data_IF_471677923405
#
_entry.id   IF_471677923405
#
_cell.length_a   1.000
_cell.length_b   1.000
_cell.length_c   1.000
_cell.angle_alpha   90.00
_cell.angle_beta   90.00
_cell.angle_gamma   90.00
#
_symmetry.space_group_name_H-M   'P 1'
#
loop_
_entity.id
_entity.type
_entity.pdbx_description
1 polymer ?
#
# COMPACT_ATOMS: atom_id res chain seq x y z
N UNK A 1 24.00 -7.81 -38.68
CA UNK A 1 24.03 -6.26 -38.51
C UNK A 1 22.37 -6.20 -37.21
N UNK A 2 21.93 -6.97 -36.86
CA UNK A 2 20.85 -6.53 -36.18
C UNK A 2 21.00 -6.74 -34.53
N UNK A 3 21.71 -7.73 -34.09
CA UNK A 3 21.49 -7.48 -32.92
C UNK A 3 22.68 -6.21 -31.68
N UNK A 4 22.85 -5.33 -32.66
CA UNK A 4 23.34 -4.30 -32.17
C UNK A 4 22.35 -2.91 -31.99
N UNK A 5 21.32 -2.94 -32.88
CA UNK A 5 20.22 -2.28 -33.02
C UNK A 5 19.32 -2.99 -31.75
N UNK A 6 19.01 -4.32 -31.53
CA UNK A 6 18.26 -4.59 -30.71
C UNK A 6 18.76 -4.64 -29.31
N UNK A 7 19.88 -5.07 -29.37
CA UNK A 7 20.62 -4.06 -27.76
C UNK A 7 20.56 -2.54 -27.45
N UNK A 8 20.70 -1.59 -28.26
CA UNK A 8 20.27 -0.70 -28.24
C UNK A 8 18.79 -0.01 -27.58
N UNK A 9 17.80 -0.70 -28.38
CA UNK A 9 16.50 -0.86 -27.80
C UNK A 9 16.32 -1.29 -26.54
N UNK A 10 16.66 -2.53 -26.33
CA UNK A 10 16.20 -3.10 -24.93
C UNK A 10 17.34 -1.96 -23.83
N UNK A 11 18.13 -1.54 -24.11
CA UNK A 11 19.28 -0.50 -23.45
C UNK A 11 17.89 0.75 -22.98
N UNK A 12 17.33 1.16 -24.14
CA UNK A 12 16.39 2.35 -23.95
C UNK A 12 15.05 1.84 -22.90
N UNK A 13 14.83 0.62 -23.47
CA UNK A 13 13.51 0.23 -22.84
C UNK A 13 13.92 -0.11 -21.02
N UNK A 14 14.99 -0.64 -20.24
CA UNK A 14 15.74 -0.17 -19.14
C UNK A 14 15.34 1.28 -18.72
N UNK A 15 16.25 2.30 -19.11
CA UNK A 15 15.98 3.42 -19.20
C UNK A 15 15.14 3.80 -19.08
N UNK A 16 14.06 3.71 -19.79
CA UNK A 16 12.63 4.37 -20.03
C UNK A 16 12.15 3.32 -18.35
N UNK A 17 12.15 2.55 -17.70
CA UNK A 17 12.21 1.58 -16.76
C UNK A 17 12.07 2.74 -15.43
N UNK A 18 13.35 2.56 -15.43
CA UNK A 18 14.46 3.02 -14.12
C UNK A 18 13.68 4.69 -14.16
N UNK A 19 13.23 5.26 -15.36
CA UNK A 19 12.84 6.87 -14.95
C UNK A 19 11.57 6.90 -14.61
N UNK A 20 10.53 5.75 -15.06
CA UNK A 20 9.46 5.55 -14.34
C UNK A 20 9.15 5.08 -12.78
N UNK A 21 10.19 4.27 -12.90
CA UNK A 21 10.61 3.75 -11.18
C UNK A 21 11.02 5.04 -10.08
N UNK A 22 11.42 5.92 -10.71
CA UNK A 22 11.72 7.18 -9.84
C UNK A 22 10.33 7.80 -9.59
N UNK A 23 9.78 8.11 -10.35
CA UNK A 23 8.85 8.45 -10.85
C UNK A 23 7.22 7.83 -9.88
N UNK A 24 7.53 7.08 -10.32
CA UNK A 24 6.64 6.15 -8.72
C UNK A 24 7.08 6.18 -7.16
N UNK A 25 8.59 6.24 -7.05
CA UNK A 25 8.39 6.66 -5.64
C UNK A 25 8.27 8.10 -4.75
N UNK A 26 8.44 8.86 -6.10
CA UNK A 26 8.11 10.32 -5.86
C UNK A 26 6.59 10.45 -5.59
N UNK A 27 5.85 9.86 -5.98
CA UNK A 27 4.67 9.55 -6.10
C UNK A 27 3.34 8.83 -4.88
N UNK A 28 4.65 7.86 -4.36
CA UNK A 28 4.15 6.87 -3.46
C UNK A 28 4.69 7.76 -2.07
N UNK A 29 5.76 8.93 -2.00
CA UNK A 29 6.30 10.06 -1.19
C UNK A 29 4.93 10.10 -0.81
N UNK A 30 4.72 11.31 -1.53
CA UNK A 30 3.45 12.28 -1.70
C UNK A 30 2.69 11.89 -1.70
N UNK A 31 1.68 10.40 -1.91
CA UNK A 31 0.71 9.89 -1.39
C UNK A 31 0.76 9.29 0.32
N UNK A 32 1.68 9.13 0.71
CA UNK A 32 1.66 9.10 2.11
C UNK A 32 2.06 10.24 2.83
N UNK A 33 2.37 11.11 2.68
CA UNK A 33 1.96 12.58 2.79
C UNK A 33 0.91 12.82 2.72
N UNK A 34 0.12 12.47 2.36
CA UNK A 34 -1.58 12.45 1.74
C UNK A 34 -2.16 11.75 2.93
N UNK A 35 -1.82 10.63 2.90
CA UNK A 35 -2.38 9.91 4.10
C UNK A 35 -2.19 10.40 5.32
N UNK A 36 -1.32 10.92 5.31
CA UNK A 36 -0.83 11.50 6.86
C UNK A 36 -1.82 12.75 7.20
N UNK A 37 -2.00 13.59 6.28
CA UNK A 37 -2.95 14.96 6.36
C UNK A 37 -4.60 14.27 6.36
N UNK A 38 -4.43 13.39 6.08
CA UNK A 38 -6.07 12.69 5.68
C UNK A 38 -6.43 11.66 7.32
N UNK A 39 -5.00 11.45 7.90
CA UNK A 39 -5.12 11.22 9.59
C UNK A 39 -5.78 12.20 10.23
N UNK A 40 -5.08 13.21 10.02
CA UNK A 40 -5.00 14.50 11.18
C UNK A 40 -6.60 14.82 10.89
N UNK A 41 -7.20 14.30 9.76
CA UNK A 41 -8.32 15.51 9.68
C UNK A 41 -9.38 14.78 10.24
N UNK A 42 -9.50 12.97 10.27
CA UNK A 42 -10.06 12.09 10.72
C UNK A 42 -9.63 12.49 12.75
N UNK A 43 -8.95 12.42 12.99
CA UNK A 43 -8.36 13.00 14.46
C UNK A 43 -9.59 13.58 14.64
N UNK A 44 -9.54 15.26 14.11
CA UNK A 44 -9.99 16.33 14.52
C UNK A 44 -11.32 16.26 13.95
N UNK A 45 -12.01 15.39 13.09
CA UNK A 45 -13.55 15.17 12.77
C UNK A 45 -14.46 15.19 14.05
N UNK A 46 -14.26 14.75 15.26
CA UNK A 46 -15.47 14.72 16.13
C UNK A 46 -15.17 15.77 16.91
N UNK A 47 -14.53 16.63 16.73
CA UNK A 47 -14.23 17.84 17.49
C UNK A 47 -14.46 19.34 16.78
N UNK A 48 -14.19 19.43 15.19
CA UNK A 48 -13.90 20.21 14.06
C UNK A 48 -14.84 19.98 13.32
N UNK A 49 -16.16 20.90 13.22
CA UNK A 49 -17.09 20.60 12.24
C UNK A 49 -16.41 21.17 10.91
N UNK A 50 -15.65 21.57 10.61
CA UNK A 50 -14.91 21.96 9.40
C UNK A 50 -14.20 20.84 8.88
N UNK A 51 -13.60 19.95 9.93
CA UNK A 51 -12.60 18.26 9.38
C UNK A 51 -13.97 17.42 9.01
N UNK A 52 -15.17 17.41 9.51
CA UNK A 52 -16.23 16.52 9.22
C UNK A 52 -16.48 16.79 7.67
N UNK A 53 -16.70 18.32 7.73
CA UNK A 53 -16.77 19.01 6.13
C UNK A 53 -16.51 18.87 4.90
N UNK A 54 -14.95 18.55 5.42
CA UNK A 54 -13.99 18.22 4.74
C UNK A 54 -13.72 16.51 4.17
N UNK A 55 -13.97 15.77 5.42
CA UNK A 55 -14.04 14.27 5.27
C UNK A 55 -15.11 14.21 5.01
N UNK A 56 -16.46 14.28 4.41
CA UNK A 56 -17.50 14.14 4.08
C UNK A 56 -17.14 14.41 2.00
N UNK A 57 -16.76 16.32 2.09
CA UNK A 57 -16.36 15.97 0.68
C UNK A 57 -15.54 15.11 0.19
N UNK A 58 -13.82 14.86 0.48
CA UNK A 58 -13.19 13.65 0.41
C UNK A 58 -14.01 12.05 0.07
N UNK A 59 -14.90 11.69 1.13
CA UNK A 59 -15.43 10.49 0.72
C UNK A 59 -16.35 10.53 -0.29
N UNK A 60 -17.55 11.51 -0.73
CA UNK A 60 -18.11 11.89 -1.59
C UNK A 60 -17.15 11.75 -3.12
N UNK A 61 -15.98 12.51 -3.14
CA UNK A 61 -15.36 12.56 -4.33
C UNK A 61 -14.81 10.93 -4.30
N UNK A 62 -14.54 10.27 -3.58
CA UNK A 62 -13.61 8.95 -3.58
C UNK A 62 -14.77 7.69 -3.94
N UNK A 63 -15.92 8.10 -3.87
CA UNK A 63 -17.20 7.52 -3.92
C UNK A 63 -18.26 7.82 -5.35
N UNK A 64 -17.62 8.65 -5.72
CA UNK A 64 -18.34 9.17 -6.92
C UNK A 64 -18.35 8.84 -8.04
N UNK A 65 -19.08 8.39 -8.83
CA UNK A 65 -19.21 7.15 -9.91
C UNK A 65 -19.10 5.98 -9.66
N UNK A 66 -19.44 5.11 -10.74
CA UNK A 66 -20.05 3.40 -11.20
C UNK A 66 -18.80 3.12 -10.82
N UNK A 67 -17.97 3.47 -10.26
CA UNK A 67 -16.76 2.93 -9.54
C UNK A 67 -15.75 3.49 -8.88
N UNK A 68 -15.29 3.24 -7.35
CA UNK A 68 -14.47 3.77 -6.61
C UNK A 68 -13.20 4.50 -7.20
N UNK A 69 -12.68 5.66 -7.08
CA UNK A 69 -11.53 6.56 -7.48
C UNK A 69 -10.08 5.64 -7.73
N UNK A 70 -10.01 4.72 -6.95
CA UNK A 70 -9.10 3.72 -6.58
C UNK A 70 -8.80 2.80 -7.26
N UNK A 71 -10.28 1.92 -7.72
CA UNK A 71 -10.30 0.47 -8.06
C UNK A 71 -9.56 0.73 -9.39
N UNK A 72 -9.24 1.21 -10.74
CA UNK A 72 -9.05 1.32 -11.92
C UNK A 72 -7.03 0.79 -11.75
N UNK A 73 -6.90 2.06 -10.40
CA UNK A 73 -5.56 1.63 -10.02
C UNK A 73 -5.13 0.66 -9.64
N UNK A 74 -5.42 0.24 -8.62
CA UNK A 74 -5.84 -0.85 -7.67
C UNK A 74 -4.99 -2.01 -9.03
N UNK A 75 -6.54 -2.32 -10.21
CA UNK A 75 -6.24 -3.20 -11.05
C UNK A 75 -5.10 -3.45 -12.24
N UNK A 76 -4.74 -2.09 -12.50
CA UNK A 76 -3.57 -1.66 -13.30
C UNK A 76 -2.49 -2.16 -12.14
N UNK A 77 -2.11 -2.05 -11.05
CA UNK A 77 -0.85 -2.49 -10.23
C UNK A 77 -0.61 -4.31 -10.41
N UNK A 78 -1.79 -4.43 -10.41
CA UNK A 78 -1.98 -5.97 -10.55
C UNK A 78 -1.41 -6.72 -11.57
N UNK A 79 -1.99 -6.38 -12.65
CA UNK A 79 -1.53 -6.31 -14.05
C UNK A 79 0.18 -6.40 -14.38
N UNK A 80 0.35 -5.20 -13.67
CA UNK A 80 1.89 -4.30 -14.07
C UNK A 80 2.91 -5.93 -13.02
N UNK A 81 2.27 -5.63 -11.41
CA UNK A 81 3.50 -6.48 -11.23
C UNK A 81 3.29 -8.29 -11.74
N UNK A 82 2.14 -9.26 -12.12
CA UNK A 82 2.22 -9.89 -12.76
C UNK A 82 2.87 -10.23 -14.20
N UNK A 83 2.91 -8.77 -15.23
CA UNK A 83 4.00 -8.61 -15.97
C UNK A 83 5.29 -8.60 -15.43
N UNK A 84 5.90 -7.84 -14.57
CA UNK A 84 7.11 -8.10 -14.12
C UNK A 84 7.20 -9.12 -13.62
N UNK A 85 6.81 -9.29 -12.88
CA UNK A 85 7.08 -10.86 -12.29
C UNK A 85 7.30 -12.09 -13.29
N UNK A 86 6.47 -12.00 -14.31
CA UNK A 86 6.92 -13.11 -15.79
C UNK A 86 8.34 -12.62 -16.28
N UNK A 87 8.78 -11.20 -16.49
CA UNK A 87 9.81 -10.97 -17.15
C UNK A 87 11.05 -11.15 -16.43
N UNK A 88 10.87 -11.14 -15.09
CA UNK A 88 11.97 -11.75 -14.26
C UNK A 88 12.47 -12.79 -14.28
N UNK A 89 11.15 -13.97 -14.46
CA UNK A 89 11.21 -14.92 -14.51
C UNK A 89 11.97 -15.20 -16.17
N UNK A 90 11.80 -14.87 -17.48
CA UNK A 90 12.33 -15.11 -18.60
C UNK A 90 13.98 -14.54 -18.44
N UNK A 91 14.03 -13.48 -18.10
CA UNK A 91 15.67 -12.99 -17.80
C UNK A 91 16.47 -13.84 -16.79
N UNK A 92 16.12 -14.53 -16.21
CA UNK A 92 16.79 -15.63 -15.19
C UNK A 92 16.84 -17.12 -16.25
N UNK A 93 16.06 -17.50 -17.09
CA UNK A 93 16.17 -18.01 -17.67
C UNK A 93 17.26 -18.23 -19.22
N UNK A 94 17.01 -16.86 -19.20
CA UNK A 94 18.33 -16.05 -20.65
C UNK A 94 19.61 -16.04 -19.70
N UNK A 95 19.47 -16.49 -18.39
CA UNK A 95 21.22 -16.25 -17.57
C UNK A 95 21.74 -17.86 -17.76
N UNK A 96 22.54 -18.33 -18.58
CA UNK A 96 23.36 -19.78 -18.45
C UNK A 96 23.78 -19.46 -16.96
N UNK A 97 23.20 -20.77 -16.30
CA UNK A 97 23.73 -21.07 -15.00
C UNK A 97 25.47 -21.41 -14.92
N UNK A 98 26.29 -21.22 -16.14
CA UNK A 98 27.35 -21.63 -16.25
C UNK A 98 28.48 -20.48 -15.92
N UNK A 99 27.99 -19.24 -15.88
CA UNK A 99 28.61 -18.15 -15.53
C UNK A 99 27.91 -17.34 -14.44
N UNK A 100 27.94 -17.83 -13.35
CA UNK A 100 28.18 -17.39 -12.03
C UNK A 100 28.68 -18.33 -10.67
N UNK A 101 30.33 -17.89 -10.90
CA UNK A 101 31.29 -18.39 -10.00
C UNK A 101 31.26 -17.47 -9.00
N UNK A 102 30.13 -17.12 -8.32
CA UNK A 102 30.22 -16.40 -6.92
C UNK A 102 29.50 -17.63 -6.04
N UNK A 103 30.89 -18.07 -5.54
CA UNK A 103 30.77 -18.53 -3.99
C UNK A 103 29.43 -18.16 -2.91
N UNK A 104 28.88 -19.35 -3.02
CA UNK A 104 27.91 -19.66 -1.31
C UNK A 104 28.72 -19.18 -0.50
N UNK A 105 29.06 -18.54 -0.19
CA UNK A 105 29.77 -18.47 1.39
C UNK A 105 29.72 -17.20 1.75
N UNK A 106 28.27 -16.76 2.63
CA UNK A 106 28.48 -17.12 4.10
C UNK A 106 26.71 -16.69 4.67
N UNK A 107 26.75 -17.53 5.49
CA UNK A 107 25.64 -17.83 6.42
C UNK A 107 26.14 -16.49 7.81
N UNK A 108 25.27 -14.97 7.72
CA UNK A 108 24.82 -14.65 9.36
C UNK A 108 24.51 -13.42 8.98
N UNK A 109 23.08 -13.39 9.03
CA UNK A 109 22.50 -12.16 10.15
C UNK A 109 20.85 -12.02 9.36
N UNK A 110 19.98 -12.02 10.00
CA UNK A 110 18.97 -11.63 10.14
C UNK A 110 17.55 -13.23 9.88
N UNK A 111 18.00 -14.21 10.39
CA UNK A 111 16.81 -15.17 10.67
C UNK A 111 16.65 -14.76 12.13
N UNK A 112 15.78 -14.36 12.29
CA UNK A 112 15.00 -14.63 13.71
C UNK A 112 14.02 -13.10 13.59
N UNK A 113 12.69 -13.27 14.01
CA UNK A 113 11.53 -12.71 14.65
C UNK A 113 10.02 -13.09 13.34
N UNK A 114 10.18 -14.43 13.41
CA UNK A 114 8.48 -14.50 13.62
C UNK A 114 8.01 -16.02 14.12
N UNK A 115 7.90 -15.65 15.37
CA UNK A 115 7.13 -16.87 16.28
C UNK A 115 7.37 -16.14 17.62
N UNK A 116 6.53 -16.05 18.39
CA UNK A 116 5.18 -16.85 18.79
C UNK A 116 3.81 -15.11 18.83
N UNK A 117 2.75 -15.36 18.78
CA UNK A 117 1.88 -16.09 19.56
C UNK A 117 0.37 -16.92 19.47
N UNK A 118 0.23 -18.20 19.78
CA UNK A 118 -1.56 -18.47 19.68
C UNK A 118 -2.10 -18.23 19.80
N UNK A 119 -3.50 -17.91 19.36
CA UNK A 119 -4.74 -18.13 20.02
C UNK A 119 -4.94 -18.34 21.80
N UNK A 120 -5.74 -17.27 22.27
CA UNK A 120 -6.88 -17.63 22.91
C UNK A 120 -8.33 -17.31 22.70
N UNK A 121 -8.97 -18.40 22.71
CA UNK A 121 -10.37 -17.36 22.99
C UNK A 121 -11.11 -17.49 24.03
N UNK A 122 -12.31 -15.58 24.33
CA UNK A 122 -13.00 -16.14 25.37
C UNK A 122 -13.82 -14.69 24.87
N UNK A 123 -15.27 -14.95 24.76
CA UNK A 123 -15.67 -14.15 24.47
C UNK A 123 -16.43 -12.84 25.30
N UNK A 124 -16.10 -11.45 25.20
CA UNK A 124 -16.95 -10.47 26.02
C UNK A 124 -17.19 -9.28 25.01
N UNK A 125 -18.84 -9.11 25.11
CA UNK A 125 -19.51 -8.55 24.58
C UNK A 125 -19.16 -7.34 25.28
N UNK A 126 -18.95 -5.43 24.31
CA UNK A 126 -18.83 -4.34 25.18
C UNK A 126 -20.17 -4.03 25.33
N UNK A 127 -19.95 -4.13 27.44
CA UNK A 127 -21.68 -4.08 27.77
C UNK A 127 -21.75 -2.65 27.98
N UNK A 128 -22.63 -2.15 27.01
CA UNK A 128 -23.18 -1.11 27.00
C UNK A 128 -23.59 -0.60 28.51
N UNK A 129 -22.55 0.78 29.14
CA UNK A 129 -23.05 1.08 30.38
C UNK A 129 -24.56 1.61 30.71
N UNK A 130 -25.25 1.10 31.37
CA UNK A 130 -26.49 1.61 31.82
C UNK A 130 -26.35 2.91 32.39
N UNK A 131 -27.20 4.31 31.53
CA UNK A 131 -27.30 5.32 32.19
C UNK A 131 -28.07 5.18 33.45
N UNK A 132 -27.61 5.26 34.49
CA UNK A 132 -28.70 4.87 35.75
C UNK A 132 -29.15 6.69 35.78
N UNK A 133 -30.32 6.86 35.74
CA UNK A 133 -31.78 7.62 36.01
C UNK A 133 -31.33 7.75 37.14
N UNK A 134 -30.99 9.26 37.40
CA UNK A 134 -30.92 10.05 38.53
C UNK A 134 -32.22 11.28 38.20
N UNK A 135 -33.18 10.57 38.69
CA UNK A 135 -34.07 12.25 39.53
C UNK A 135 -34.15 13.57 38.69
N UNK A 136 -35.70 13.94 38.04
CA UNK A 136 -36.20 15.03 38.14
C UNK A 136 -36.49 15.08 39.31
N UNK A 137 -36.18 16.65 39.56
CA UNK A 137 -36.32 17.65 40.78
C UNK A 137 -37.54 18.52 40.27
N UNK A 138 -38.76 17.73 40.72
CA UNK A 138 -40.33 18.95 40.68
C UNK A 138 -39.91 19.90 41.50
N UNK A 139 -39.70 21.20 41.08
CA UNK A 139 -40.24 22.39 41.62
C UNK A 139 -41.15 22.22 41.95
N UNK A 140 -41.88 22.60 42.82
CA UNK A 140 -42.95 23.19 43.46
C UNK A 140 -43.00 24.90 43.22
#
# INVERSE_FOLDING_TARGET
MNESKQMEELKGMIDALQRRRLGFKKQIEEFKSLQGEIGQIYQNADSCPIAMSKLKKLSDVMTKGDKPLHQPMVEKVAVVKKTFDELGRQLKQLIPEEKVGVSVAKKSAASSLNAEVKAETAAEKPARAPIAKKHRRSFA
#
